data_IF_408556364778
#
_entry.id   IF_408556364778
#
_cell.length_a   1.000
_cell.length_b   1.000
_cell.length_c   1.000
_cell.angle_alpha   90.00
_cell.angle_beta   90.00
_cell.angle_gamma   90.00
#
_symmetry.space_group_name_H-M   'P 1'
#
loop_
_entity.id
_entity.type
_entity.pdbx_description
1 polymer ?
#
# COMPACT_ATOMS: atom_id res chain seq x y z
N UNK A 1 -6.95 30.75 14.14
CA UNK A 1 -6.89 29.82 13.16
C UNK A 1 -6.32 27.93 13.49
N UNK A 2 -7.28 27.42 14.34
CA UNK A 2 -7.22 26.11 14.29
C UNK A 2 -6.74 25.74 12.95
N UNK A 3 -5.64 24.70 12.86
CA UNK A 3 -5.16 23.78 11.85
C UNK A 3 -6.29 22.36 12.10
N UNK A 4 -7.39 22.64 11.68
CA UNK A 4 -8.01 21.17 11.53
C UNK A 4 -7.29 20.31 10.79
N UNK A 5 -5.54 19.70 11.27
CA UNK A 5 -5.65 18.57 11.07
C UNK A 5 -6.63 17.48 10.74
N UNK A 6 -6.54 17.11 9.99
CA UNK A 6 -7.68 16.54 8.88
C UNK A 6 -6.96 14.62 9.63
N UNK A 7 -7.82 14.80 10.56
CA UNK A 7 -7.06 13.18 11.57
C UNK A 7 -7.50 11.73 10.60
N UNK A 8 -8.55 12.15 9.62
CA UNK A 8 -8.71 11.28 8.72
C UNK A 8 -7.70 11.11 7.19
N UNK A 9 -6.70 11.65 7.56
CA UNK A 9 -5.74 11.46 6.25
C UNK A 9 -4.11 11.09 6.51
N UNK A 10 -3.75 9.80 6.47
CA UNK A 10 -2.88 9.28 6.49
C UNK A 10 -1.15 10.18 6.35
N UNK A 11 -0.63 10.57 6.90
CA UNK A 11 0.98 11.36 6.41
C UNK A 11 0.91 10.77 5.26
N UNK A 12 1.75 11.30 4.45
CA UNK A 12 2.17 11.40 2.76
C UNK A 12 3.61 10.30 3.22
N UNK A 13 4.16 10.39 3.93
CA UNK A 13 5.29 9.54 4.43
C UNK A 13 5.21 8.10 5.05
N UNK A 14 3.65 7.94 5.70
CA UNK A 14 3.40 6.72 6.11
C UNK A 14 2.45 5.84 5.11
N UNK A 15 1.92 7.07 4.05
CA UNK A 15 1.24 6.05 2.73
C UNK A 15 2.30 5.44 2.37
N UNK A 16 3.57 6.27 1.56
CA UNK A 16 4.75 5.28 0.77
C UNK A 16 5.09 4.45 1.45
N UNK A 17 5.78 4.26 2.78
CA UNK A 17 5.93 3.41 3.66
C UNK A 17 4.80 2.01 3.93
N UNK A 18 3.50 2.28 3.85
CA UNK A 18 2.41 1.20 3.68
C UNK A 18 1.97 0.41 2.04
N UNK A 19 2.34 1.39 0.80
CA UNK A 19 3.14 1.05 -0.33
C UNK A 19 3.89 0.10 -0.42
N UNK A 20 4.96 0.22 0.16
CA UNK A 20 6.09 -0.21 -0.06
C UNK A 20 5.90 -1.59 1.02
N UNK A 21 5.46 -1.71 1.96
CA UNK A 21 4.54 -3.04 2.72
C UNK A 21 4.11 -3.74 1.65
N UNK A 22 2.89 -3.48 0.91
CA UNK A 22 1.78 -4.22 0.11
C UNK A 22 2.77 -4.48 -1.22
N UNK A 23 3.43 -3.82 -1.87
CA UNK A 23 4.60 -4.11 -2.94
C UNK A 23 5.16 -5.69 -2.41
N UNK A 24 5.62 -5.40 -1.35
CA UNK A 24 6.85 -6.76 -1.02
C UNK A 24 5.60 -8.06 0.00
N UNK A 25 4.81 -7.50 0.57
CA UNK A 25 3.58 -8.24 0.81
C UNK A 25 3.07 -9.56 -0.34
N UNK A 26 2.78 -9.00 -1.92
CA UNK A 26 2.94 -9.31 -3.09
C UNK A 26 4.03 -10.20 -3.35
N UNK A 27 5.31 -9.85 -3.21
CA UNK A 27 6.61 -10.56 -3.73
C UNK A 27 6.71 -11.62 -2.78
N UNK A 28 6.63 -12.00 -1.71
CA UNK A 28 6.42 -12.52 -0.61
C UNK A 28 5.12 -13.61 -0.64
N UNK A 29 3.86 -13.66 -1.75
CA UNK A 29 3.09 -14.24 -2.23
C UNK A 29 1.48 -13.77 -1.10
N UNK A 30 1.57 -13.02 -0.61
CA UNK A 30 0.20 -12.89 0.30
C UNK A 30 -0.70 -12.64 -0.70
N UNK A 31 -1.91 -12.68 0.18
CA UNK A 31 -3.26 -12.33 -0.92
C UNK A 31 -3.32 -10.91 -0.43
N UNK A 32 -4.27 -10.15 -1.46
CA UNK A 32 -5.04 -8.90 -1.07
C UNK A 32 -5.99 -9.20 0.30
N UNK A 33 -6.46 -10.48 0.75
CA UNK A 33 -7.17 -10.57 1.93
C UNK A 33 -6.33 -10.54 2.91
N UNK A 34 -4.83 -11.09 2.74
CA UNK A 34 -3.93 -10.91 3.99
C UNK A 34 -3.19 -9.60 4.67
N UNK A 35 -4.24 -8.27 3.70
CA UNK A 35 -3.85 -6.56 4.51
C UNK A 35 -4.17 -6.73 6.08
N UNK A 36 -3.24 -6.09 6.85
CA UNK A 36 -3.04 -6.02 7.76
C UNK A 36 -3.80 -4.41 8.64
N UNK A 37 -4.26 -3.30 7.56
CA UNK A 37 -4.48 -2.56 8.00
C UNK A 37 -6.29 -2.47 7.87
N UNK A 38 -6.66 -1.87 9.35
CA UNK A 38 -8.05 -1.72 9.68
C UNK A 38 -8.54 -0.37 8.81
N UNK A 39 -7.67 0.70 8.71
CA UNK A 39 -8.03 1.84 8.40
C UNK A 39 -8.63 1.69 6.87
N UNK A 40 -9.58 2.74 6.31
CA UNK A 40 -9.82 2.74 4.87
C UNK A 40 -8.44 2.58 4.19
N UNK A 41 -7.94 4.30 4.41
CA UNK A 41 -6.77 4.85 3.98
C UNK A 41 -5.19 3.77 4.01
N UNK A 42 -4.86 3.21 4.79
CA UNK A 42 -3.87 2.88 5.32
C UNK A 42 -4.25 1.28 4.00
N UNK A 43 -5.79 0.36 4.45
CA UNK A 43 -5.73 -0.40 3.34
C UNK A 43 -6.17 0.04 1.91
N UNK A 44 -6.21 1.08 1.55
CA UNK A 44 -6.27 1.49 0.12
C UNK A 44 -4.93 1.22 -0.31
N UNK A 45 -3.74 2.36 0.39
CA UNK A 45 -2.39 2.78 -0.11
C UNK A 45 -1.38 1.05 -0.03
N UNK A 46 -2.29 0.30 1.39
CA UNK A 46 -1.55 -1.54 1.31
C UNK A 46 -1.77 -2.18 -0.21
N UNK A 47 -2.94 -1.91 -0.97
CA UNK A 47 -3.62 -2.44 -1.69
C UNK A 47 -3.01 -1.86 -2.78
N UNK A 48 -2.95 -0.83 -3.41
CA UNK A 48 -2.33 -0.22 -4.24
C UNK A 48 -0.97 -0.54 -4.62
N UNK A 49 -0.05 -0.21 -3.30
CA UNK A 49 1.34 -1.21 -3.40
C UNK A 49 1.18 -2.44 -3.69
N UNK A 50 0.57 -3.65 -3.39
CA UNK A 50 0.46 -4.89 -4.09
C UNK A 50 0.43 -5.04 -5.69
N UNK A 51 -0.78 -4.24 -5.54
CA UNK A 51 -0.97 -3.87 -7.31
C UNK A 51 -0.02 -3.69 -8.02
N UNK A 52 0.90 -2.66 -7.58
CA UNK A 52 1.91 -2.54 -8.72
C UNK A 52 2.66 -3.49 -8.35
N UNK A 53 3.01 -3.84 -7.43
CA UNK A 53 3.61 -5.05 -7.48
C UNK A 53 3.37 -6.08 -8.13
N UNK A 54 2.18 -6.52 -8.45
CA UNK A 54 2.02 -7.39 -9.37
C UNK A 54 2.02 -7.51 -10.94
N UNK A 55 1.99 -5.92 -10.78
CA UNK A 55 2.15 -5.22 -12.47
C UNK A 55 3.25 -5.58 -12.63
N UNK A 56 4.51 -5.30 -12.10
CA UNK A 56 5.97 -4.90 -12.45
C UNK A 56 6.44 -6.19 -12.06
N UNK A 57 5.75 -7.35 -11.33
CA UNK A 57 6.59 -8.70 -11.57
C UNK A 57 5.58 -9.47 -13.11
N UNK A 58 4.63 -9.22 -13.03
CA UNK A 58 4.18 -9.58 -14.44
C UNK A 58 4.97 -9.09 -15.72
N UNK A 59 5.22 -7.76 -15.84
CA UNK A 59 5.95 -7.11 -16.66
C UNK A 59 7.61 -7.37 -16.60
N UNK A 60 8.14 -7.87 -15.63
CA UNK A 60 9.44 -7.95 -15.87
C UNK A 60 9.87 -8.77 -17.21
N UNK A 61 10.65 -8.23 -18.33
CA UNK A 61 10.84 -9.02 -19.32
C UNK A 61 11.71 -10.31 -18.81
N UNK A 62 11.64 -11.25 -18.86
CA UNK A 62 11.96 -12.65 -18.93
C UNK A 62 13.56 -12.78 -19.54
N UNK A 63 14.56 -12.22 -19.26
CA UNK A 63 15.89 -12.23 -19.30
C UNK A 63 16.16 -13.74 -19.89
#
# INVERSE_FOLDING_TARGET
>A
MAFDIDCDQIPSESYNAIMDQGRDAYSKGASLNDNPHIDAESRAAWSEGWQWGSYYAQNKPKH
#
